data_IF_483777809121
#
_entry.id   IF_483777809121
#
_cell.length_a   1.000
_cell.length_b   1.000
_cell.length_c   1.000
_cell.angle_alpha   90.00
_cell.angle_beta   90.00
_cell.angle_gamma   90.00
#
_symmetry.space_group_name_H-M   'P 1'
#
loop_
_entity.id
_entity.type
_entity.pdbx_description
1 polymer ?
#
# COMPACT_ATOMS: atom_id res chain seq x y z
N UNK A 1 -9.79 -8.06 -12.04
CA UNK A 1 -10.28 -7.29 -12.36
C UNK A 1 -10.34 -5.77 -11.99
N UNK A 2 -11.55 -4.86 -12.71
CA UNK A 2 -10.95 -3.22 -12.78
C UNK A 2 -12.29 -3.04 -11.62
N UNK A 3 -11.94 -2.26 -10.51
CA UNK A 3 -12.52 -1.74 -9.80
C UNK A 3 -12.35 0.02 -9.42
N UNK A 4 -12.77 0.32 -8.75
CA UNK A 4 -12.78 2.18 -8.51
C UNK A 4 -11.57 2.65 -8.29
N UNK A 5 -10.93 1.50 -7.04
CA UNK A 5 -9.15 1.79 -6.53
C UNK A 5 -8.32 1.81 -7.78
N UNK A 6 -8.51 0.48 -8.72
CA UNK A 6 -7.55 0.27 -9.57
C UNK A 6 -7.42 1.26 -11.03
N UNK A 7 -8.71 2.00 -10.85
CA UNK A 7 -9.09 2.66 -11.93
C UNK A 7 -8.31 4.50 -11.37
N UNK A 8 -8.80 4.83 -10.15
CA UNK A 8 -8.40 5.94 -9.39
C UNK A 8 -6.67 6.16 -9.52
N UNK A 9 -6.15 4.87 -8.70
CA UNK A 9 -4.45 5.04 -8.70
C UNK A 9 -4.20 5.04 -9.56
N UNK A 10 -4.64 4.39 -10.97
CA UNK A 10 -3.98 4.67 -12.22
C UNK A 10 -4.02 5.99 -13.15
N UNK A 11 -4.78 6.49 -12.89
CA UNK A 11 -5.45 7.80 -13.39
C UNK A 11 -4.45 8.69 -12.90
N UNK A 12 -4.58 8.77 -11.37
CA UNK A 12 -3.38 9.42 -10.80
C UNK A 12 -2.42 9.63 -11.15
N UNK A 13 -1.77 8.85 -11.15
CA UNK A 13 -0.29 8.12 -11.39
C UNK A 13 -0.15 8.62 -13.28
N UNK A 14 -0.66 8.68 -14.00
CA UNK A 14 -0.71 9.36 -14.95
C UNK A 14 -1.18 10.96 -15.23
N UNK A 15 -1.69 11.58 -14.24
CA UNK A 15 -1.93 12.71 -13.92
C UNK A 15 -0.65 13.22 -14.09
N UNK A 16 0.18 12.68 -12.48
CA UNK A 16 1.13 13.05 -11.86
C UNK A 16 2.26 13.01 -13.30
N UNK A 17 2.19 12.10 -14.11
CA UNK A 17 3.88 11.83 -14.78
C UNK A 17 3.15 12.59 -16.08
N UNK A 18 2.46 13.17 -16.41
CA UNK A 18 1.90 14.08 -17.61
C UNK A 18 2.00 15.59 -17.09
N UNK A 19 2.33 15.83 -15.99
CA UNK A 19 2.50 17.19 -14.88
C UNK A 19 4.51 16.91 -14.84
N UNK A 20 4.80 15.86 -15.38
CA UNK A 20 6.54 16.16 -15.26
C UNK A 20 7.25 15.18 -13.79
N UNK A 21 6.13 14.72 -13.26
CA UNK A 21 6.42 14.10 -12.36
C UNK A 21 7.71 12.68 -12.74
N UNK A 22 8.41 12.03 -12.04
CA UNK A 22 8.70 10.87 -12.07
C UNK A 22 8.01 9.70 -11.09
N UNK A 23 7.13 8.73 -11.85
CA UNK A 23 5.77 7.95 -11.24
C UNK A 23 6.65 6.80 -11.40
N UNK A 24 6.24 5.85 -9.93
CA UNK A 24 6.80 4.45 -10.00
C UNK A 24 6.06 4.27 -8.83
N UNK A 25 4.68 3.45 -9.89
CA UNK A 25 3.98 2.51 -9.25
C UNK A 25 3.91 1.30 -8.52
N UNK A 26 4.02 0.69 -7.15
CA UNK A 26 3.80 -1.01 -7.16
C UNK A 26 2.10 -1.49 -6.58
N UNK A 27 2.17 -2.48 -6.89
CA UNK A 27 1.27 -3.30 -6.34
C UNK A 27 1.49 -4.92 -6.14
N UNK A 28 0.73 -5.77 -5.49
CA UNK A 28 1.00 -7.05 -5.18
C UNK A 28 0.79 -7.63 -6.57
N UNK A 29 1.24 -8.85 -6.44
CA UNK A 29 1.36 -9.72 -7.84
C UNK A 29 -0.03 -10.80 -7.42
N UNK A 30 -0.76 -10.01 -7.93
CA UNK A 30 -2.23 -11.01 -7.45
C UNK A 30 -2.65 -12.30 -8.16
N UNK A 31 -2.63 -13.53 -8.30
CA UNK A 31 -2.81 -14.72 -8.80
C UNK A 31 -3.97 -14.43 -10.27
N UNK A 32 -5.00 -13.36 -10.00
CA UNK A 32 -5.94 -13.10 -11.19
C UNK A 32 -5.18 -12.73 -12.16
N UNK A 33 -4.16 -12.07 -12.06
CA UNK A 33 -3.17 -11.27 -13.10
C UNK A 33 -2.77 -12.25 -13.97
N UNK A 34 -2.89 -11.95 -15.35
CA UNK A 34 -2.78 -12.87 -16.39
C UNK A 34 -1.47 -12.36 -16.75
N UNK A 35 -0.23 -12.79 -16.44
CA UNK A 35 1.38 -12.00 -16.45
C UNK A 35 1.44 -12.23 -18.24
N UNK A 36 1.40 -13.29 -18.89
CA UNK A 36 1.55 -13.70 -20.49
C UNK A 36 0.84 -12.62 -20.87
N UNK A 37 -0.30 -12.30 -20.68
CA UNK A 37 -1.54 -11.33 -21.52
C UNK A 37 -0.55 -9.85 -21.16
N UNK A 38 -0.53 -9.18 -19.63
CA UNK A 38 0.40 -8.30 -19.33
C UNK A 38 1.94 -7.83 -19.68
N UNK A 39 1.94 -8.84 -20.22
CA UNK A 39 3.85 -8.77 -20.59
C UNK A 39 4.66 -8.51 -19.24
N UNK A 40 4.51 -9.60 -18.28
CA UNK A 40 5.16 -9.11 -16.67
C UNK A 40 6.77 -9.94 -16.61
N UNK A 41 7.61 -9.35 -16.33
CA UNK A 41 8.83 -9.51 -16.58
C UNK A 41 9.84 -9.87 -15.39
N UNK A 42 10.14 -11.03 -14.89
CA UNK A 42 11.02 -10.57 -13.39
C UNK A 42 12.18 -9.84 -13.80
N UNK A 43 12.69 -9.69 -12.93
CA UNK A 43 13.62 -8.46 -12.50
C UNK A 43 14.84 -9.12 -11.41
N UNK A 44 15.57 -10.20 -12.24
CA UNK A 44 16.27 -10.75 -11.42
C UNK A 44 17.40 -9.87 -10.63
N UNK A 45 17.96 -8.79 -10.65
CA UNK A 45 18.73 -8.08 -9.78
C UNK A 45 17.77 -7.08 -8.56
N UNK A 46 16.55 -7.36 -8.96
CA UNK A 46 15.94 -6.79 -7.54
C UNK A 46 15.42 -8.08 -7.17
N UNK A 47 15.15 -9.26 -7.51
CA UNK A 47 14.77 -10.47 -7.03
C UNK A 47 15.46 -10.74 -5.87
N UNK A 48 14.83 -12.25 -5.44
CA UNK A 48 15.84 -12.88 -4.01
C UNK A 48 16.03 -12.44 -3.00
N UNK A 49 15.58 -11.30 -2.34
CA UNK A 49 15.64 -11.33 -1.07
C UNK A 49 14.47 -12.16 -0.38
N UNK A 50 15.09 -12.60 1.22
CA UNK A 50 13.92 -13.67 2.10
C UNK A 50 14.01 -12.32 2.91
N UNK A 51 12.58 -12.05 3.08
CA UNK A 51 11.77 -11.75 4.09
C UNK A 51 11.36 -12.41 5.14
N UNK A 52 11.68 -12.49 6.37
CA UNK A 52 11.28 -12.62 7.36
C UNK A 52 9.67 -12.47 7.82
N UNK A 53 8.94 -13.11 7.93
CA UNK A 53 7.57 -12.28 8.02
C UNK A 53 6.99 -13.39 8.63
N UNK A 54 6.16 -13.18 10.48
CA UNK A 54 6.14 -13.59 10.90
C UNK A 54 6.73 -15.27 11.71
N UNK A 55 7.65 -15.29 11.81
CA UNK A 55 9.07 -16.36 11.96
C UNK A 55 9.36 -16.87 10.33
N UNK A 56 8.60 -16.65 9.41
CA UNK A 56 8.59 -17.45 8.29
C UNK A 56 9.38 -16.71 7.25
N UNK A 57 10.79 -17.39 6.17
CA UNK A 57 11.06 -16.75 5.51
C UNK A 57 10.39 -17.13 3.26
N UNK A 58 10.42 -15.97 3.32
CA UNK A 58 9.40 -15.13 1.93
C UNK A 58 10.17 -15.29 1.05
N UNK A 59 11.27 -15.80 -0.35
CA UNK A 59 10.90 -14.77 -1.56
C UNK A 59 10.77 -13.67 -1.86
N UNK A 60 11.58 -12.56 -1.34
CA UNK A 60 10.49 -11.35 -2.70
C UNK A 60 11.05 -11.58 -4.03
N UNK A 61 9.81 -11.29 -4.93
CA UNK A 61 10.27 -11.80 -6.35
C UNK A 61 9.65 -10.97 -6.58
N UNK A 62 10.34 -9.71 -7.68
CA UNK A 62 9.91 -8.68 -8.42
C UNK A 62 9.61 -8.77 -9.98
N UNK A 63 8.50 -8.48 -10.53
CA UNK A 63 7.99 -8.26 -11.81
C UNK A 63 7.68 -6.98 -12.08
N UNK A 64 8.00 -6.73 -13.59
CA UNK A 64 7.82 -5.36 -13.97
C UNK A 64 6.84 -5.92 -15.37
N UNK A 65 5.79 -4.73 -15.33
CA UNK A 65 5.30 -4.58 -16.57
C UNK A 65 4.83 -2.95 -16.82
N UNK A 66 5.14 -2.61 -18.06
CA UNK A 66 4.35 -1.06 -18.70
C UNK A 66 3.38 -0.71 -19.15
N UNK A 67 2.67 -0.20 -18.97
CA UNK A 67 1.38 0.70 -19.24
C UNK A 67 1.97 1.57 -20.59
N UNK A 68 2.34 1.09 -21.61
CA UNK A 68 2.50 2.09 -23.22
C UNK A 68 1.93 3.34 -23.19
N UNK A 69 1.01 3.62 -22.73
CA UNK A 69 -0.36 4.48 -23.51
C UNK A 69 0.17 5.55 -22.44
N UNK A 70 0.18 5.07 -20.92
CA UNK A 70 1.01 6.28 -20.05
C UNK A 70 1.89 6.63 -19.54
N UNK A 71 3.22 5.86 -19.64
CA UNK A 71 4.70 5.48 -19.79
C UNK A 71 5.02 5.28 -18.28
N UNK A 72 4.08 4.50 -17.81
CA UNK A 72 4.12 4.21 -16.25
C UNK A 72 4.75 2.45 -15.79
N UNK A 73 5.71 2.55 -15.56
CA UNK A 73 6.03 1.04 -14.95
C UNK A 73 5.49 0.89 -13.82
N UNK A 74 4.98 -0.48 -14.03
CA UNK A 74 4.59 -0.67 -12.48
C UNK A 74 5.32 -2.02 -11.84
N UNK A 75 5.82 -2.20 -10.71
CA UNK A 75 6.53 -3.00 -10.41
C UNK A 75 5.57 -3.62 -9.08
N UNK A 76 5.48 -5.54 -9.56
CA UNK A 76 4.37 -6.29 -8.74
C UNK A 76 5.68 -7.06 -7.87
N UNK A 77 5.33 -6.52 -6.60
CA UNK A 77 5.44 -7.52 -5.57
C UNK A 77 5.30 -8.87 -5.25
N UNK A 78 5.81 -10.07 -5.96
CA UNK A 78 4.96 -11.09 -5.77
C UNK A 78 6.58 -12.55 -4.66
N UNK A 79 5.45 -13.32 -4.15
CA UNK A 79 5.31 -14.39 -3.80
C UNK A 79 4.62 -15.18 -3.36
N UNK A 80 5.11 -16.96 -3.52
CA UNK A 80 4.19 -17.80 -4.35
C UNK A 80 3.12 -18.04 -2.98
N UNK A 81 3.36 -17.95 -1.48
CA UNK A 81 2.61 -17.85 -0.65
C UNK A 81 1.88 -17.21 -0.29
N UNK A 82 2.13 -16.07 -0.80
CA UNK A 82 1.15 -14.97 -0.43
C UNK A 82 0.14 -14.23 -1.62
N UNK A 83 0.36 -14.30 -2.91
CA UNK A 83 0.06 -14.24 -4.10
C UNK A 83 -0.25 -14.63 -5.07
N UNK A 84 -0.14 -16.89 -5.31
CA UNK A 84 -0.23 -17.40 -6.21
C UNK A 84 -2.06 -17.65 -6.45
N UNK A 85 -2.65 -17.42 -5.16
CA UNK A 85 -4.26 -17.25 -5.10
C UNK A 85 -4.86 -16.87 -6.13
N UNK A 86 -5.94 -17.27 -6.91
CA UNK A 86 -6.40 -16.59 -8.35
C UNK A 86 -7.44 -15.36 -7.41
N UNK A 87 -7.64 -15.35 -6.56
CA UNK A 87 -8.32 -14.46 -5.70
C UNK A 87 -7.74 -12.65 -5.15
N UNK A 88 -8.11 -12.31 -4.60
CA UNK A 88 -7.33 -10.79 -4.33
C UNK A 88 -7.60 -10.72 -2.67
N UNK A 89 -8.58 -10.77 -1.95
CA UNK A 89 -8.82 -10.31 -0.80
C UNK A 89 -9.67 -11.38 0.05
N UNK A 90 -10.22 -12.31 -0.82
CA UNK A 90 -10.96 -13.21 0.01
C UNK A 90 -11.21 -14.50 -1.00
N UNK A 91 -11.86 -15.37 -0.20
CA UNK A 91 -12.03 -16.91 -0.76
C UNK A 91 -12.96 -16.60 -2.05
N UNK A 92 -13.66 -18.08 -2.48
CA UNK A 92 -14.25 -18.04 -2.98
C UNK A 92 -15.90 -17.87 -2.54
N UNK A 93 -15.82 -18.30 -1.17
CA UNK A 93 -17.36 -17.85 -0.38
C UNK A 93 -17.12 -16.60 0.03
N UNK A 94 -16.24 -15.83 0.15
CA UNK A 94 -16.37 -14.55 0.11
C UNK A 94 -15.63 -14.36 1.72
N UNK A 95 -15.37 -14.99 1.99
CA UNK A 95 -14.56 -14.85 3.10
C UNK A 95 -13.10 -13.96 3.22
N UNK A 96 -12.73 -12.97 4.24
CA UNK A 96 -11.39 -12.56 4.00
C UNK A 96 -10.27 -13.87 3.92
N UNK A 97 -9.30 -13.65 3.42
CA UNK A 97 -8.09 -14.75 4.17
C UNK A 97 -7.45 -14.50 5.28
N UNK A 98 -6.97 -15.29 5.89
CA UNK A 98 -6.72 -15.22 7.64
C UNK A 98 -5.10 -14.56 7.46
N UNK A 99 -4.49 -14.66 6.44
CA UNK A 99 -3.18 -14.04 6.39
C UNK A 99 -3.31 -12.99 5.63
N UNK A 100 -3.99 -11.69 6.03
CA UNK A 100 -3.83 -10.70 4.91
C UNK A 100 -3.06 -9.91 5.41
N UNK A 101 -3.23 -9.43 6.61
CA UNK A 101 -2.28 -8.78 7.66
C UNK A 101 -0.73 -9.44 7.01
N UNK A 102 -0.19 -10.38 7.02
CA UNK A 102 0.88 -11.00 6.53
C UNK A 102 1.37 -10.50 5.38
N UNK A 103 0.22 -11.04 4.42
CA UNK A 103 -0.01 -10.50 3.04
C UNK A 103 0.33 -8.52 2.92
N UNK A 104 -0.46 -7.84 3.74
CA UNK A 104 -0.23 -6.39 3.52
C UNK A 104 1.71 -6.16 4.26
N UNK A 105 2.16 -6.72 4.97
CA UNK A 105 3.46 -6.49 5.77
C UNK A 105 4.94 -6.74 4.82
N UNK A 106 4.12 -8.38 4.04
CA UNK A 106 5.10 -8.02 3.12
C UNK A 106 5.40 -7.45 2.04
N UNK A 107 3.98 -6.70 1.60
CA UNK A 107 3.78 -6.13 0.26
C UNK A 107 4.65 -4.74 0.38
N UNK A 108 4.59 -4.40 1.88
CA UNK A 108 5.00 -3.10 2.25
C UNK A 108 5.94 -3.11 2.40
N UNK A 109 6.95 -4.34 3.12
CA UNK A 109 8.51 -4.60 3.01
C UNK A 109 9.18 -4.72 1.81
N UNK A 110 8.45 -5.31 0.83
CA UNK A 110 9.13 -5.40 -0.44
C UNK A 110 9.03 -4.49 -1.23
N UNK A 111 8.02 -3.48 -1.04
CA UNK A 111 7.92 -2.77 -1.92
C UNK A 111 9.06 -1.38 -1.45
N UNK A 112 9.58 -1.43 -0.59
CA UNK A 112 10.43 -0.54 0.40
C UNK A 112 11.67 -1.24 0.45
N UNK A 113 11.82 -2.00 -0.03
CA UNK A 113 13.59 -3.09 -0.45
C UNK A 113 13.75 -2.81 -1.53
N UNK A 114 12.44 -2.72 -2.25
CA UNK A 114 12.73 -2.67 -3.81
C UNK A 114 13.10 -1.21 -4.24
N UNK A 115 12.55 -0.31 -3.50
CA UNK A 115 12.97 1.40 -3.73
C UNK A 115 14.58 1.55 -3.54
N UNK A 116 14.79 1.10 -2.41
CA UNK A 116 16.54 0.79 -1.73
C UNK A 116 17.53 0.23 -2.67
N UNK A 117 16.94 -1.01 -3.21
CA UNK A 117 17.60 -1.40 -4.47
C UNK A 117 17.99 -0.63 -5.80
N UNK A 118 16.55 0.06 -5.59
CA UNK A 118 16.79 0.96 -7.11
C UNK A 118 17.17 2.36 -6.57
N UNK A 119 17.91 2.54 -5.37
CA UNK A 119 18.55 3.91 -5.13
C UNK A 119 17.63 5.39 -5.88
N UNK A 120 16.22 5.12 -5.68
CA UNK A 120 15.50 5.97 -5.84
C UNK A 120 14.56 6.65 -4.62
N UNK A 121 14.73 8.32 -4.61
CA UNK A 121 14.58 9.03 -3.55
C UNK A 121 13.26 9.55 -3.35
N UNK A 122 11.88 9.04 -3.79
CA UNK A 122 10.73 9.72 -3.22
C UNK A 122 10.74 10.86 -2.65
N UNK A 123 10.39 11.74 -3.40
CA UNK A 123 9.55 13.13 -2.44
C UNK A 123 8.21 12.55 -1.59
N UNK A 124 7.08 11.56 -2.49
CA UNK A 124 5.98 11.34 -2.37
C UNK A 124 6.00 9.86 -2.33
N UNK A 125 4.87 8.94 -1.10
CA UNK A 125 4.86 8.30 -0.65
C UNK A 125 3.21 8.32 -0.69
N UNK A 126 2.26 7.81 -2.11
CA UNK A 126 1.17 7.91 -2.04
C UNK A 126 0.79 6.74 -1.78
N UNK A 127 -0.47 6.19 -0.61
CA UNK A 127 -0.91 4.87 0.08
C UNK A 127 -2.08 4.99 -0.63
N UNK A 128 -3.03 3.55 -1.62
CA UNK A 128 -3.88 3.48 -1.88
C UNK A 128 -4.42 2.54 -1.41
N UNK A 129 -5.40 2.67 -0.59
CA UNK A 129 -6.69 1.03 -0.46
C UNK A 129 -5.73 0.94 1.21
N UNK A 130 -6.49 0.78 1.75
CA UNK A 130 -5.79 -0.44 3.58
C UNK A 130 -4.91 -1.33 3.22
N UNK A 131 -4.19 -2.04 2.14
CA UNK A 131 -3.42 -3.10 1.99
C UNK A 131 -2.30 -2.32 1.96
N UNK A 132 -2.08 -1.05 1.48
CA UNK A 132 -0.56 -0.27 1.56
C UNK A 132 -0.47 0.22 2.88
N UNK A 133 -1.37 0.13 4.19
CA UNK A 133 -1.59 1.13 5.34
C UNK A 133 -0.34 0.53 5.90
N UNK A 134 0.21 -0.07 5.92
CA UNK A 134 1.84 -0.65 6.63
C UNK A 134 2.96 -0.16 5.76
N UNK A 135 2.92 0.87 4.86
CA UNK A 135 4.04 1.41 4.20
C UNK A 135 4.14 2.45 5.14
N UNK A 136 3.40 3.13 5.24
CA UNK A 136 3.52 4.37 6.45
C UNK A 136 4.14 4.52 7.86
N UNK A 137 3.99 3.02 7.93
CA UNK A 137 3.98 2.84 9.76
C UNK A 137 6.37 2.40 9.32
N UNK A 138 6.08 1.30 8.55
CA UNK A 138 7.69 1.23 7.90
C UNK A 138 8.47 2.72 7.71
N UNK A 139 8.20 3.67 7.02
CA UNK A 139 8.43 4.95 6.86
C UNK A 139 8.93 5.90 8.21
N UNK A 140 7.73 6.12 9.01
CA UNK A 140 8.28 6.65 10.12
C UNK A 140 8.94 5.82 10.77
N UNK A 141 8.75 4.56 11.10
CA UNK A 141 8.88 4.37 12.77
C UNK A 141 10.25 2.70 12.27
N UNK A 142 10.69 2.52 10.87
CA UNK A 142 12.07 1.79 10.49
C UNK A 142 12.58 2.55 9.87
N UNK A 143 12.39 3.47 8.47
CA UNK A 143 13.06 4.06 7.97
C UNK A 143 13.27 5.49 8.17
N UNK A 144 12.85 5.88 9.16
CA UNK A 144 13.15 7.14 9.73
C UNK A 144 14.16 7.95 9.64
N UNK A 145 15.42 7.01 9.81
CA UNK A 145 16.45 7.80 9.65
C UNK A 145 17.62 7.73 8.30
N UNK A 146 16.74 6.78 7.30
CA UNK A 146 17.30 5.92 6.32
C UNK A 146 17.46 7.24 5.18
N UNK A 147 18.07 7.46 4.60
CA UNK A 147 18.47 8.99 3.98
C UNK A 147 17.65 8.79 2.12
N UNK A 148 17.48 7.49 1.93
CA UNK A 148 16.32 7.77 0.82
C UNK A 148 14.79 7.82 1.40
N UNK A 149 14.53 8.05 2.56
CA UNK A 149 13.22 7.85 3.00
C UNK A 149 12.75 9.15 4.50
N UNK A 150 13.80 9.57 5.22
CA UNK A 150 13.97 10.86 5.94
C UNK A 150 12.87 11.68 5.43
N UNK A 151 12.83 12.41 4.21
CA UNK A 151 12.49 13.45 3.98
C UNK A 151 11.18 13.62 3.25
N UNK A 152 10.66 12.01 2.91
CA UNK A 152 9.73 11.59 2.04
C UNK A 152 8.12 11.98 2.53
N UNK A 153 6.91 12.61 1.93
CA UNK A 153 5.88 13.00 2.58
C UNK A 153 4.78 11.64 2.45
N UNK A 154 4.26 11.57 3.33
CA UNK A 154 3.08 10.61 3.06
C UNK A 154 1.51 11.17 2.77
N UNK A 155 0.89 10.85 2.02
CA UNK A 155 -0.12 10.73 1.49
C UNK A 155 -0.98 9.40 1.12
N UNK A 156 -2.34 9.84 2.05
CA UNK A 156 -3.18 8.56 1.92
C UNK A 156 -4.13 8.99 1.21
N UNK A 157 -4.87 8.32 0.29
CA UNK A 157 -5.88 8.05 -0.03
C UNK A 157 -7.29 7.07 0.49
N UNK A 158 -7.98 7.75 0.88
CA UNK A 158 -9.21 7.38 1.62
C UNK A 158 -10.35 6.83 0.86
N UNK A 159 -10.63 5.60 0.49
CA UNK A 159 -11.62 4.86 -0.63
C UNK A 159 -12.80 3.98 -0.19
N UNK A 160 -13.19 3.61 -0.63
CA UNK A 160 -14.46 2.73 -0.75
C UNK A 160 -14.10 1.09 -0.66
N UNK A 161 -12.96 0.80 0.26
CA UNK A 161 -12.41 -0.68 0.72
C UNK A 161 -12.46 -1.21 1.65
N UNK A 162 -13.62 -0.45 2.51
CA UNK A 162 -13.56 -0.93 4.58
C UNK A 162 -13.74 -3.15 3.94
N UNK A 163 -13.24 -3.30 5.07
CA UNK A 163 -13.26 -4.34 5.28
C UNK A 163 -14.57 -4.86 6.70
N UNK A 164 -14.81 -5.80 6.98
CA UNK A 164 -15.67 -6.25 7.64
C UNK A 164 -14.57 -6.91 8.97
N UNK A 165 -15.05 -6.61 10.21
CA UNK A 165 -14.17 -7.39 11.46
C UNK A 165 -13.02 -6.75 11.42
N UNK A 166 -12.20 -7.69 11.87
CA UNK A 166 -10.57 -7.19 12.49
C UNK A 166 -9.98 -8.00 11.38
N UNK A 167 -8.44 -7.88 11.37
CA UNK A 167 -7.15 -8.64 10.87
C UNK A 167 -7.24 -9.29 12.05
N UNK A 168 -5.86 -10.54 11.83
CA UNK A 168 -5.63 -11.47 12.65
C UNK A 168 -4.92 -10.42 14.35
N UNK A 169 -5.68 -11.46 15.78
CA UNK A 169 -5.52 -10.58 16.57
C UNK A 169 -4.16 -10.35 17.22
N UNK A 170 -2.92 -11.26 16.95
CA UNK A 170 -1.54 -10.98 16.64
C UNK A 170 -1.25 -9.91 15.97
N UNK A 171 -1.59 -8.92 15.07
CA UNK A 171 -1.30 -8.36 14.24
C UNK A 171 -0.40 -6.92 14.59
N UNK A 172 -0.67 -6.50 15.93
CA UNK A 172 -0.31 -5.41 16.82
C UNK A 172 1.42 -6.12 17.18
N UNK A 173 1.28 -7.24 17.76
CA UNK A 173 2.56 -8.13 17.89
C UNK A 173 3.52 -8.40 16.82
N UNK A 174 2.73 -8.52 15.64
CA UNK A 174 3.67 -8.64 14.75
C UNK A 174 4.29 -7.53 13.82
N UNK A 175 3.64 -6.42 13.86
CA UNK A 175 4.17 -5.08 13.90
C UNK A 175 5.41 -4.47 14.69
N UNK A 176 5.09 -4.88 16.01
CA UNK A 176 6.15 -4.57 17.16
C UNK A 176 7.43 -5.66 16.56
N UNK A 177 7.35 -6.85 15.95
CA UNK A 177 8.39 -8.06 15.69
C UNK A 177 9.19 -6.89 14.36
N UNK A 178 8.70 -6.58 13.27
CA UNK A 178 9.51 -5.80 12.30
C UNK A 178 9.68 -4.38 13.21
N UNK A 179 9.49 -4.12 13.99
CA UNK A 179 10.76 -2.84 14.72
C UNK A 179 9.51 -1.57 14.81
N UNK A 180 8.11 -1.90 14.72
CA UNK A 180 7.25 -0.60 14.14
C UNK A 180 6.70 -0.27 16.08
N UNK A 181 7.40 0.44 16.90
CA UNK A 181 7.12 0.58 17.63
C UNK A 181 6.42 1.96 18.06
N UNK A 182 5.32 2.29 18.50
CA UNK A 182 4.91 3.35 19.05
C UNK A 182 3.67 3.31 19.72
N UNK A 183 3.61 4.35 21.05
CA UNK A 183 2.47 4.50 22.14
C UNK A 183 1.02 4.45 21.47
N UNK A 184 1.01 4.77 19.94
CA UNK A 184 -0.69 4.89 19.43
C UNK A 184 -0.94 3.38 18.93
N UNK A 185 -0.21 2.80 19.23
CA UNK A 185 -0.60 1.58 18.38
C UNK A 185 -1.39 0.58 19.55
N UNK A 186 -1.61 1.09 20.43
CA UNK A 186 -2.84 0.38 21.92
C UNK A 186 -4.15 0.27 20.79
N UNK A 187 -4.42 1.08 19.91
CA UNK A 187 -5.45 0.71 19.06
C UNK A 187 -5.77 -0.48 17.83
N UNK A 188 -4.49 -0.96 17.68
CA UNK A 188 -4.36 -1.98 17.16
C UNK A 188 -4.39 -3.17 18.14
N UNK A 189 -4.71 -2.93 19.38
CA UNK A 189 -5.23 -3.90 19.98
C UNK A 189 -6.17 -4.93 19.37
N UNK A 190 -7.32 -3.89 19.07
CA UNK A 190 -8.40 -4.30 17.93
C UNK A 190 -8.48 -3.95 16.15
N UNK A 191 -7.71 -4.74 15.85
CA UNK A 191 -7.34 -3.72 14.39
C UNK A 191 -8.49 -3.93 13.58
N UNK A 192 -9.49 -3.42 13.34
CA UNK A 192 -10.18 -2.82 12.45
C UNK A 192 -9.98 -1.78 11.81
N UNK A 193 -10.82 -1.88 10.70
CA UNK A 193 -10.62 -1.04 9.28
C UNK A 193 -9.98 0.54 9.86
N UNK A 194 -11.17 0.38 11.23
CA UNK A 194 -11.30 2.48 11.59
C UNK A 194 -10.27 2.49 12.32
N UNK A 195 -9.90 1.35 13.30
CA UNK A 195 -8.44 1.38 14.19
C UNK A 195 -6.90 1.60 13.44
N UNK A 196 -7.10 0.79 12.57
CA UNK A 196 -6.00 0.59 11.69
C UNK A 196 -5.57 1.59 10.48
N UNK A 197 -6.75 3.04 10.40
CA UNK A 197 -6.51 3.90 9.21
C UNK A 197 -6.29 5.56 10.30
N UNK A 198 -7.21 5.19 11.53
CA UNK A 198 -6.69 6.26 12.88
C UNK A 198 -5.06 6.22 13.56
N UNK A 199 -4.69 5.07 13.08
CA UNK A 199 -3.19 4.77 13.49
C UNK A 199 -2.17 5.19 12.45
N UNK A 200 -2.79 4.93 10.95
CA UNK A 200 -1.67 5.15 10.11
C UNK A 200 -2.31 6.89 9.61
N UNK A 201 -3.54 7.33 10.01
CA UNK A 201 -3.40 9.19 9.25
C UNK A 201 -2.13 9.91 10.23
N UNK A 202 -2.61 9.62 11.85
CA UNK A 202 -1.36 10.04 12.31
C UNK A 202 -0.19 10.43 12.10
N UNK A 203 0.66 9.91 11.02
CA UNK A 203 1.51 9.29 10.04
C UNK A 203 1.89 10.22 8.83
N UNK A 204 0.40 10.52 8.56
CA UNK A 204 0.28 11.22 7.08
C UNK A 204 0.73 12.65 6.74
N UNK A 205 1.19 12.79 6.08
CA UNK A 205 0.88 14.74 5.65
C UNK A 205 -0.28 15.20 5.02
N UNK A 206 -0.56 14.93 3.78
CA UNK A 206 -2.03 14.65 3.71
C UNK A 206 -3.24 13.50 3.43
N UNK A 207 -4.26 13.60 3.18
CA UNK A 207 -5.07 13.08 2.87
C UNK A 207 -6.08 13.23 1.70
N UNK A 208 -5.95 12.37 0.71
CA UNK A 208 -7.26 12.65 -0.64
C UNK A 208 -8.22 11.73 -0.07
N UNK A 209 -9.81 11.80 -0.57
CA UNK A 209 -10.67 11.28 -0.27
C UNK A 209 -11.14 11.34 -1.67
N UNK A 210 -11.21 9.74 -2.01
CA UNK A 210 -11.03 9.55 -3.06
C UNK A 210 -12.44 8.47 -3.82
N UNK A 211 -13.38 8.37 -2.80
CA UNK A 211 -14.25 8.12 -3.02
C UNK A 211 -15.64 9.06 -2.29
N UNK A 212 -17.04 8.64 -2.95
CA UNK A 212 -18.03 9.64 -1.86
C UNK A 212 -18.45 8.21 -1.11
N UNK A 213 -17.95 7.28 -1.01
CA UNK A 213 -18.44 6.07 -0.14
C UNK A 213 -17.20 6.07 1.32
N UNK A 214 -16.29 7.05 1.14
CA UNK A 214 -15.02 6.90 1.65
C UNK A 214 -15.93 7.02 3.24
N UNK A 215 -15.05 6.58 4.62
CA UNK A 215 -15.33 6.42 5.78
C UNK A 215 -15.27 8.46 6.13
N UNK A 216 -16.55 8.52 6.77
CA UNK A 216 -16.84 10.18 7.24
C UNK A 216 -16.12 10.42 8.30
N UNK A 217 -15.84 9.48 9.63
CA UNK A 217 -15.16 9.22 10.75
C UNK A 217 -14.09 9.70 9.92
N UNK A 218 -13.30 8.73 9.03
CA UNK A 218 -12.00 8.86 9.19
C UNK A 218 -11.65 10.19 8.34
N UNK A 219 -12.55 10.95 7.83
CA UNK A 219 -11.79 12.25 7.12
C UNK A 219 -12.26 12.94 8.04
N UNK A 220 -12.88 12.96 8.78
CA UNK A 220 -13.00 14.07 10.22
C UNK A 220 -12.04 14.25 10.77
N UNK A 221 -11.97 12.73 10.88
CA UNK A 221 -10.71 12.41 12.30
C UNK A 221 -9.19 12.74 11.55
N UNK A 222 -9.04 12.94 10.04
CA UNK A 222 -7.63 13.68 9.35
C UNK A 222 -7.82 15.20 10.07
N UNK A 223 -9.29 15.92 9.80
CA UNK A 223 -8.95 17.57 10.13
C UNK A 223 -9.31 17.75 11.36
N UNK A 224 -9.14 16.85 12.01
CA UNK A 224 -9.05 17.18 14.09
C UNK A 224 -7.76 17.09 14.36
N UNK A 225 -7.16 15.94 13.43
CA UNK A 225 -5.47 15.83 13.80
C UNK A 225 -5.10 17.11 12.80
N UNK A 226 -5.28 18.14 12.31
CA UNK A 226 -4.83 19.04 11.79
C UNK A 226 -3.77 18.36 10.12
N UNK A 227 -4.29 17.62 9.36
CA UNK A 227 -4.13 17.37 8.28
C UNK A 227 -4.33 17.68 6.97
N UNK A 228 -3.60 18.02 6.17
CA UNK A 228 -4.39 18.25 4.34
C UNK A 228 -4.93 17.41 4.23
N UNK A 229 -6.34 18.17 3.77
CA UNK A 229 -7.32 16.86 3.43
C UNK A 229 -7.94 17.65 2.13
N UNK A 230 -7.81 16.74 0.81
CA UNK A 230 -8.54 17.07 -0.18
C UNK A 230 -9.57 16.76 -0.08
N UNK A 231 -10.79 17.20 -0.36
CA UNK A 231 -12.26 16.78 -0.57
C UNK A 231 -12.41 16.01 -1.71
N UNK A 232 -13.57 14.93 -1.94
CA UNK A 232 -14.18 14.60 -2.77
C UNK A 232 -14.39 15.45 -4.03
N UNK A 233 -14.16 15.31 -5.46
CA UNK A 233 -14.76 15.66 -6.15
C UNK A 233 -15.64 14.78 -6.96
N UNK A 234 -16.70 15.35 -7.33
CA UNK A 234 -17.16 14.36 -8.29
C UNK A 234 -16.83 15.10 -9.98
N UNK A 235 -16.28 14.21 -10.31
CA UNK A 235 -15.84 14.44 -11.92
C UNK A 235 -14.01 14.24 -12.03
N UNK A 236 -13.55 14.39 -13.06
CA UNK A 236 -11.92 14.22 -12.96
C UNK A 236 -11.53 15.61 -12.45
N UNK A 237 -10.59 15.77 -11.62
CA UNK A 237 -9.84 16.37 -11.02
C UNK A 237 -8.95 17.50 -11.98
N UNK A 238 -10.29 18.83 -11.84
CA UNK A 238 -9.82 20.21 -12.68
C UNK A 238 -8.66 20.57 -11.77
N UNK A 239 -7.48 20.58 -12.26
CA UNK A 239 -6.28 21.63 -12.18
C UNK A 239 -5.96 21.82 -10.70
#
# INVERSE_FOLDING_TARGET
PENELSKLSLEMARQMQERGSEVRTFMPRYGCINERRNQLHEVIRLSGMNLIINDNDHQLIIKVASIPSARIQIYFIDNDDYFARRAVLHDAEGHPFEDNDDRAIFFARGMLETVKKLRWTPTIVHCHGWFSAVVPMYLKKVFYDDPLFRDVKIVLSLTDDKFEGELAKDFKHKLEGEGIMDSGMIVLENPSYENLYRFVIDYADGVIVNSANADATLVEYAREKGKKVLDYMEGEPKD
#
